data_IF_222012102195
#
_entry.id   IF_222012102195
#
_cell.length_a   1.000
_cell.length_b   1.000
_cell.length_c   1.000
_cell.angle_alpha   90.00
_cell.angle_beta   90.00
_cell.angle_gamma   90.00
#
_symmetry.space_group_name_H-M   'P 1'
#
loop_
_entity.id
_entity.type
_entity.pdbx_description
1 polymer ?
#
# COMPACT_ATOMS: atom_id res chain seq x y z
N UNK A 1 -10.05 9.21 1.44
CA UNK A 1 -9.24 8.08 1.95
C UNK A 1 -8.24 8.74 2.89
N UNK A 2 -8.65 8.10 4.17
CA UNK A 2 -7.67 8.27 5.33
C UNK A 2 -6.03 7.63 5.02
N UNK A 3 -5.54 8.79 4.52
CA UNK A 3 -4.13 8.39 4.02
C UNK A 3 -3.47 7.78 5.10
N UNK A 4 -3.25 8.11 6.42
CA UNK A 4 -2.37 7.29 7.53
C UNK A 4 -3.35 6.10 7.45
N UNK A 5 -4.14 5.56 6.93
CA UNK A 5 -4.48 3.74 7.66
C UNK A 5 -5.35 3.29 6.27
N UNK A 6 -4.86 2.72 5.51
CA UNK A 6 -4.91 2.39 4.32
C UNK A 6 -5.04 0.98 4.42
N UNK A 7 -6.06 0.73 3.38
CA UNK A 7 -6.67 -0.57 3.44
C UNK A 7 -5.65 -1.62 3.26
N UNK A 8 -5.73 -2.95 3.77
CA UNK A 8 -5.07 -4.11 3.57
C UNK A 8 -5.76 -5.11 3.07
N UNK A 9 -5.22 -5.70 1.95
CA UNK A 9 -5.89 -7.24 1.76
C UNK A 9 -4.81 -8.30 1.98
N UNK A 10 -5.94 -9.41 3.12
CA UNK A 10 -4.86 -10.87 2.90
C UNK A 10 -4.70 -11.66 2.17
N UNK A 11 -3.85 -12.07 1.48
CA UNK A 11 -3.11 -12.64 0.41
C UNK A 11 -2.24 -14.23 0.66
N UNK A 12 -3.14 -15.26 1.18
CA UNK A 12 -2.08 -16.09 1.14
C UNK A 12 -2.16 -16.35 3.02
N UNK A 13 -1.10 -15.92 3.61
CA UNK A 13 -0.72 -15.83 5.08
C UNK A 13 -0.12 -14.30 5.34
N UNK A 14 -0.22 -13.72 4.31
CA UNK A 14 0.44 -11.67 4.05
C UNK A 14 -0.86 -11.19 4.14
N UNK A 15 -0.48 -9.67 4.91
CA UNK A 15 -1.29 -8.64 4.14
C UNK A 15 -0.85 -7.68 3.49
N UNK A 16 -0.96 -7.55 2.29
CA UNK A 16 -0.65 -6.53 1.11
C UNK A 16 -1.25 -5.40 1.42
N UNK A 17 -1.37 -4.13 1.48
CA UNK A 17 -1.76 -2.63 0.88
C UNK A 17 -2.19 -2.54 -0.07
N UNK A 18 -3.23 -1.85 -0.53
CA UNK A 18 -4.14 -1.96 -1.80
C UNK A 18 -4.71 -0.29 -2.24
N UNK A 19 -4.12 -0.26 -3.37
CA UNK A 19 -4.72 1.37 -3.32
C UNK A 19 -5.79 1.94 -3.83
N UNK A 20 -6.34 0.94 -4.33
CA UNK A 20 -8.09 1.09 -4.59
C UNK A 20 -9.21 0.47 -3.45
N UNK A 21 -8.39 -0.23 -2.40
CA UNK A 21 -9.47 -0.95 -1.54
C UNK A 21 -9.41 -2.44 -1.74
N UNK A 22 -10.94 -2.67 -1.44
CA UNK A 22 -11.34 -3.72 -1.61
C UNK A 22 -11.09 -4.62 -3.15
N UNK A 23 -11.39 -3.77 -4.02
CA UNK A 23 -11.69 -4.22 -5.29
C UNK A 23 -10.12 -4.11 -6.46
N UNK A 24 -8.57 -4.17 -5.21
CA UNK A 24 -8.07 -3.88 -6.02
C UNK A 24 -7.34 -5.18 -6.57
N UNK A 25 -6.49 -5.57 -7.20
CA UNK A 25 -6.33 -6.72 -7.68
C UNK A 25 -4.87 -6.70 -7.35
N UNK A 26 -4.02 -5.53 -7.41
CA UNK A 26 -2.70 -5.86 -6.69
C UNK A 26 -2.43 -4.89 -5.80
N UNK A 27 -1.38 -5.56 -5.16
CA UNK A 27 -0.91 -4.67 -3.90
C UNK A 27 0.07 -3.74 -4.38
N UNK A 28 -0.14 -2.64 -3.32
CA UNK A 28 1.51 -1.76 -3.58
C UNK A 28 2.94 -2.32 -3.88
N UNK A 29 3.14 -3.49 -3.73
CA UNK A 29 4.34 -4.14 -3.89
C UNK A 29 4.42 -4.41 -5.22
N UNK A 30 3.22 -4.20 -6.29
CA UNK A 30 3.54 -5.05 -7.56
C UNK A 30 3.03 -6.79 -7.54
N UNK A 31 2.83 -6.96 -6.42
CA UNK A 31 2.25 -7.91 -6.53
C UNK A 31 0.76 -8.58 -6.97
N UNK A 32 0.52 -9.34 -7.65
CA UNK A 32 -1.03 -9.95 -8.00
C UNK A 32 -1.71 -10.47 -6.52
N UNK A 33 -3.00 -9.90 -6.16
CA UNK A 33 -3.82 -10.48 -4.84
C UNK A 33 -4.67 -11.76 -5.86
N UNK A 34 -4.23 -12.79 -5.59
CA UNK A 34 -5.09 -13.77 -6.53
C UNK A 34 -6.15 -14.13 -5.39
N UNK A 35 -5.62 -14.77 -4.44
CA UNK A 35 -6.13 -15.18 -3.38
C UNK A 35 -6.87 -14.13 -1.86
N UNK A 36 -7.99 -13.23 -2.34
CA UNK A 36 -8.34 -12.11 -1.42
C UNK A 36 -8.96 -12.74 -0.57
N UNK A 37 -8.84 -13.25 0.43
CA UNK A 37 -9.51 -13.99 1.70
C UNK A 37 -10.15 -12.85 2.53
N UNK A 38 -9.18 -11.75 2.77
CA UNK A 38 -9.83 -10.65 3.75
C UNK A 38 -9.44 -9.63 3.55
N UNK A 39 -10.44 -8.22 3.82
CA UNK A 39 -9.90 -7.32 3.70
C UNK A 39 -9.77 -6.41 5.33
N UNK A 40 -9.02 -5.71 5.78
CA UNK A 40 -8.93 -4.78 6.79
C UNK A 40 -7.90 -3.67 6.66
N UNK A 41 -8.28 -2.87 7.88
CA UNK A 41 -7.29 -1.59 8.01
C UNK A 41 -5.74 -1.90 8.44
N UNK A 42 -4.86 -1.08 8.34
CA UNK A 42 -3.37 -1.28 8.38
C UNK A 42 -3.38 -0.97 10.05
N UNK A 43 -4.06 -0.16 10.74
CA UNK A 43 -3.76 0.47 12.10
C UNK A 43 -4.12 -0.93 12.92
N UNK A 44 -5.50 -1.76 12.14
CA UNK A 44 -6.02 -2.98 13.20
C UNK A 44 -5.00 -4.12 13.45
N UNK A 45 -4.81 -4.35 11.88
CA UNK A 45 -3.77 -5.62 11.53
C UNK A 45 -2.53 -5.61 12.18
N UNK A 46 -2.25 -4.19 12.01
CA UNK A 46 -0.20 -4.01 12.78
C UNK A 46 0.65 -4.14 11.75
N UNK A 47 1.26 -3.35 11.59
CA UNK A 47 2.56 -3.23 10.61
C UNK A 47 3.71 -4.69 10.16
N UNK A 48 3.90 -5.25 11.25
CA UNK A 48 4.23 -6.46 11.75
C UNK A 48 3.86 -7.59 10.76
N UNK A 49 1.91 -7.38 10.59
CA UNK A 49 1.75 -8.48 9.91
C UNK A 49 1.63 -8.16 8.20
N UNK A 50 1.86 -7.07 8.24
CA UNK A 50 1.88 -6.57 6.47
C UNK A 50 3.14 -6.35 5.92
N UNK A 51 2.73 -7.29 4.28
CA UNK A 51 4.27 -7.38 3.55
C UNK A 51 5.18 -5.83 3.64
N UNK A 52 6.37 -6.12 4.15
CA UNK A 52 7.82 -4.74 3.82
C UNK A 52 7.52 -4.43 2.88
N UNK A 53 7.47 -4.52 1.92
CA UNK A 53 7.70 -3.78 0.79
C UNK A 53 6.70 -3.16 0.31
N UNK A 54 5.55 -4.00 0.66
CA UNK A 54 4.06 -2.50 0.51
C UNK A 54 4.34 -1.31 2.09
N UNK A 55 5.02 -1.76 3.24
CA UNK A 55 5.21 -0.93 3.64
C UNK A 55 6.03 0.23 3.50
N UNK A 56 7.04 -0.11 2.96
CA UNK A 56 8.63 1.07 2.14
C UNK A 56 7.50 1.69 0.71
N UNK A 57 6.70 1.02 0.48
CA UNK A 57 5.99 1.62 -0.94
C UNK A 57 4.93 3.06 -0.09
N UNK A 58 4.37 2.82 0.51
CA UNK A 58 4.09 4.01 1.70
C UNK A 58 4.32 5.22 2.08
N UNK A 59 5.62 4.65 2.55
CA UNK A 59 6.85 5.45 3.19
C UNK A 59 7.32 6.26 2.48
N UNK A 60 7.33 5.79 1.16
CA UNK A 60 8.10 6.64 0.15
C UNK A 60 7.06 7.84 -0.51
N UNK A 61 5.80 7.10 -0.61
CA UNK A 61 4.22 8.20 -0.71
C UNK A 61 4.21 9.12 0.22
N UNK A 62 4.11 8.64 1.74
CA UNK A 62 4.03 9.66 2.64
C UNK A 62 5.14 10.41 3.07
N UNK A 63 6.09 10.06 2.53
CA UNK A 63 8.00 11.22 2.61
C UNK A 63 7.86 12.33 1.58
N UNK A 64 6.81 12.33 0.93
CA UNK A 64 6.97 13.23 -0.79
C UNK A 64 8.05 13.37 -1.21
N UNK A 65 8.12 12.39 -2.77
CA UNK A 65 9.36 12.86 -3.52
C UNK A 65 9.34 14.05 -3.76
N UNK A 66 10.60 14.51 -3.59
CA UNK A 66 11.17 15.95 -4.01
C UNK A 66 11.04 15.93 -5.54
N UNK A 67 11.58 14.90 -6.04
CA UNK A 67 11.41 14.80 -7.51
C UNK A 67 10.37 15.58 -8.62
N UNK A 68 10.03 16.52 -8.04
CA UNK A 68 9.03 17.36 -8.97
C UNK A 68 9.58 19.01 -8.80
N UNK A 69 10.51 18.86 -8.60
CA UNK A 69 10.82 20.89 -8.89
C UNK A 69 12.04 20.64 -10.07
N UNK A 70 12.14 21.50 -11.32
CA UNK A 70 12.92 21.78 -11.68
C UNK A 70 13.27 21.22 -13.39
N UNK A 71 11.78 21.56 -14.00
CA UNK A 71 11.98 21.56 -15.48
C UNK A 71 10.78 23.00 -15.96
N UNK A 72 10.61 23.38 -15.67
CA UNK A 72 9.65 25.06 -15.85
C UNK A 72 11.28 25.97 -15.96
N UNK A 73 12.02 25.91 -16.53
CA UNK A 73 12.64 26.96 -17.06
C UNK A 73 14.33 26.68 -17.70
N UNK A 74 13.66 26.43 -19.58
CA UNK A 74 14.79 26.75 -20.76
C UNK A 74 14.11 26.72 -21.76
#
# INVERSE_FOLDING_TARGET
MDKNNPVVMLCGKVWHIVESGRESEMGACGRALRERRAHSRLLTIGRENVCPVCLKAIARDEAGDPATDELSNR
#
